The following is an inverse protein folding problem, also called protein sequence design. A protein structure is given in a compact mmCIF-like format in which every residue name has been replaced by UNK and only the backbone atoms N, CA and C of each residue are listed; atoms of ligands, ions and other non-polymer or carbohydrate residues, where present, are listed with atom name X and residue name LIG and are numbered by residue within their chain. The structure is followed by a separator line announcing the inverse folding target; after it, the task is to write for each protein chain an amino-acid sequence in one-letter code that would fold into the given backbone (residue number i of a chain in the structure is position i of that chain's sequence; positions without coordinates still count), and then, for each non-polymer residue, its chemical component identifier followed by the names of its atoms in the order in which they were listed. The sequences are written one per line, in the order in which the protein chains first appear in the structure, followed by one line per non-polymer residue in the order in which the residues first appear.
data_IF_876537600807
#
_entry.id   IF_876537600807
#
_cell.length_a   1.000
_cell.length_b   1.000
_cell.length_c   1.000
_cell.angle_alpha   90.00
_cell.angle_beta   90.00
_cell.angle_gamma   90.00
#
_symmetry.space_group_name_H-M   'P 1'
#
loop_
_entity.id
_entity.type
_entity.pdbx_description
1 polymer ?
#
# COMPACT_ATOMS: atom_id res chain seq x y z
N UNK A 1 -19.43 -10.55 9.97
CA UNK A 1 -19.62 -9.63 10.98
C UNK A 1 -17.09 -9.51 11.42
N UNK A 2 -16.81 -10.22 10.91
CA UNK A 2 -15.27 -10.28 11.10
C UNK A 2 -14.63 -9.03 10.23
N UNK A 3 -14.81 -8.96 8.84
CA UNK A 3 -14.89 -7.52 8.29
C UNK A 3 -15.03 -6.30 8.93
N UNK A 4 -15.91 -6.09 9.75
CA UNK A 4 -16.63 -5.14 10.18
C UNK A 4 -15.78 -4.81 11.53
N UNK A 5 -15.16 -6.35 12.42
CA UNK A 5 -14.57 -5.96 13.35
C UNK A 5 -13.34 -5.59 13.21
N UNK A 6 -12.77 -6.23 12.22
CA UNK A 6 -11.19 -6.04 11.41
C UNK A 6 -10.86 -4.20 11.05
N UNK A 7 -12.24 -3.98 10.74
CA UNK A 7 -12.43 -3.11 9.53
C UNK A 7 -12.31 -1.52 11.15
N UNK A 8 -12.87 -1.91 11.87
CA UNK A 8 -12.77 -1.06 13.39
C UNK A 8 -11.50 -1.15 13.94
N UNK A 9 -10.98 -2.00 14.43
CA UNK A 9 -9.77 -2.55 15.34
C UNK A 9 -8.44 -1.63 14.12
N UNK A 10 -8.64 -1.72 12.51
CA UNK A 10 -8.02 -0.88 12.05
C UNK A 10 -8.01 0.82 12.08
N UNK A 11 -9.35 1.17 11.94
CA UNK A 11 -9.27 2.36 12.57
C UNK A 11 -9.18 3.51 13.77
N UNK A 12 -9.09 2.35 14.98
CA UNK A 12 -8.88 2.31 16.23
C UNK A 12 -7.24 2.37 16.26
N UNK A 13 -6.76 1.80 15.58
CA UNK A 13 -4.83 1.85 15.29
C UNK A 13 -4.56 3.30 14.84
N UNK A 14 -5.06 3.26 13.38
CA UNK A 14 -4.18 4.47 12.59
C UNK A 14 -4.91 5.83 12.70
N UNK A 15 -6.05 5.87 13.99
CA UNK A 15 -6.63 6.97 14.78
C UNK A 15 -5.99 7.55 15.83
N UNK A 16 -4.79 6.72 16.09
CA UNK A 16 -3.84 7.36 17.28
C UNK A 16 -2.19 7.20 16.57
N UNK A 17 -2.26 6.75 15.64
CA UNK A 17 -0.67 6.35 15.00
C UNK A 17 -0.58 7.13 13.81
N UNK A 18 -1.60 7.97 13.00
CA UNK A 18 -1.06 8.35 11.68
C UNK A 18 -1.07 7.46 10.85
N UNK A 19 -1.10 7.28 9.66
CA UNK A 19 -0.97 6.53 8.29
C UNK A 19 0.56 7.34 7.30
N UNK A 20 0.58 6.07 6.46
CA UNK A 20 2.17 6.57 5.51
C UNK A 20 1.74 7.22 4.20
N UNK A 21 2.50 7.25 3.27
CA UNK A 21 2.79 7.36 1.58
C UNK A 21 1.82 6.41 1.48
N UNK A 22 0.91 5.37 1.59
CA UNK A 22 -0.39 4.72 0.59
C UNK A 22 -1.42 5.63 0.85
N UNK A 23 -1.76 6.60 1.96
CA UNK A 23 -2.82 7.69 1.75
C UNK A 23 -2.11 8.75 1.16
N UNK A 24 -1.60 9.21 1.65
CA UNK A 24 -0.73 10.39 0.77
C UNK A 24 -0.88 10.56 -0.59
N UNK A 25 -0.19 9.11 -1.55
CA UNK A 25 -0.58 8.89 -2.42
C UNK A 25 -1.90 8.70 -3.17
N UNK A 26 -2.44 8.33 -2.01
CA UNK A 26 -4.43 7.82 -2.73
C UNK A 26 -5.37 8.81 -2.23
N UNK A 27 -4.79 10.15 -1.65
CA UNK A 27 -5.58 11.11 -1.27
C UNK A 27 -4.88 12.06 -2.51
N UNK A 28 -3.78 11.95 -3.01
CA UNK A 28 -3.55 12.70 -4.65
C UNK A 28 -4.09 12.21 -5.32
N UNK A 29 -4.06 11.10 -5.88
CA UNK A 29 -4.79 10.56 -6.72
C UNK A 29 -6.26 10.93 -6.83
N UNK A 30 -6.76 10.65 -6.00
CA UNK A 30 -8.30 10.99 -5.54
C UNK A 30 -8.49 12.30 -6.40
N UNK A 31 -8.10 13.44 -5.33
CA UNK A 31 -7.80 14.59 -6.00
C UNK A 31 -7.48 15.07 -7.50
N UNK A 32 -7.12 14.01 -8.33
CA UNK A 32 -6.48 14.61 -9.32
C UNK A 32 -7.55 13.66 -9.60
N UNK A 33 -7.70 12.35 -10.19
CA UNK A 33 -8.94 12.13 -11.21
C UNK A 33 -9.81 11.08 -10.71
N UNK A 34 -10.73 11.47 -9.20
CA UNK A 34 -11.48 10.97 -8.61
C UNK A 34 -11.67 9.30 -8.44
N UNK A 35 -10.45 8.63 -8.16
CA UNK A 35 -10.37 7.09 -8.04
C UNK A 35 -10.89 7.15 -6.53
N UNK A 36 -12.05 6.00 -6.38
CA UNK A 36 -12.81 6.15 -4.88
C UNK A 36 -10.79 5.54 -3.75
N UNK A 37 -11.33 5.77 -2.44
CA UNK A 37 -10.13 5.82 -1.74
C UNK A 37 -9.88 4.53 -1.36
N UNK A 38 -10.32 3.89 -1.20
CA UNK A 38 -10.12 2.40 -1.17
C UNK A 38 -9.12 1.42 -2.25
N UNK A 39 -10.28 2.26 -3.34
CA UNK A 39 -8.88 1.37 -4.79
C UNK A 39 -7.51 1.96 -5.09
N UNK A 40 -7.25 2.96 -4.36
CA UNK A 40 -6.08 3.93 -4.15
C UNK A 40 -5.52 3.03 -2.93
N UNK A 41 -5.93 2.66 -1.94
CA UNK A 41 -5.03 1.95 -1.09
C UNK A 41 -4.22 0.85 -1.41
N UNK A 42 -5.34 -0.29 -2.29
CA UNK A 42 -5.14 -1.08 -2.93
C UNK A 42 -3.87 -1.59 -3.97
N UNK A 43 -3.84 0.20 -5.16
CA UNK A 43 -2.96 0.44 -5.96
C UNK A 43 -1.75 0.30 -5.08
N UNK A 44 -1.82 1.34 -4.19
CA UNK A 44 0.04 1.38 -3.56
C UNK A 44 0.17 0.64 -2.44
N UNK A 45 -0.24 -0.38 -1.76
CA UNK A 45 0.34 -0.69 -0.56
C UNK A 45 0.95 -1.74 -1.49
N UNK A 46 1.51 -2.89 -1.55
CA UNK A 46 2.53 -3.49 -2.01
C UNK A 46 3.76 -2.72 -2.59
N UNK A 47 4.08 -1.60 -3.38
CA UNK A 47 5.16 -1.21 -3.35
C UNK A 47 5.32 -0.16 -2.40
N UNK A 48 4.64 0.83 -1.39
CA UNK A 48 4.88 1.21 -0.39
C UNK A 48 5.28 0.54 0.88
N UNK A 49 4.91 -0.75 0.62
CA UNK A 49 5.49 -1.42 2.03
C UNK A 49 6.83 -2.24 1.54
N UNK A 50 7.41 -2.35 0.38
CA UNK A 50 8.70 -2.60 -0.61
C UNK A 50 9.48 -1.48 -0.13
N UNK A 51 9.24 -0.18 -0.61
CA UNK A 51 9.89 0.75 -0.31
C UNK A 51 10.17 1.17 1.40
N UNK A 52 8.97 0.70 2.03
CA UNK A 52 9.41 0.86 3.47
C UNK A 52 10.50 0.09 3.97
N UNK A 53 10.46 -1.46 3.78
CA UNK A 53 11.27 -2.56 3.94
C UNK A 53 12.78 -2.53 4.37
N UNK A 54 13.19 -1.25 4.07
CA UNK A 54 14.75 -1.09 4.38
C UNK A 54 14.72 -0.98 5.77
N UNK A 55 13.34 0.26 6.26
CA UNK A 55 13.88 0.51 7.34
C UNK A 55 13.04 -0.25 8.47
N UNK A 56 11.43 -0.90 7.85
CA UNK A 56 10.59 -1.30 8.50
C UNK A 56 10.36 -2.75 8.31
N UNK A 57 11.64 -3.62 8.08
CA UNK A 57 11.05 -4.75 7.43
C UNK A 57 10.99 -5.98 8.60
N UNK A 58 10.97 -5.82 10.16
CA UNK A 58 10.99 -6.53 10.77
C UNK A 58 9.16 -6.72 10.99
N UNK A 59 9.05 -5.54 11.01
CA UNK A 59 7.40 -5.05 11.14
C UNK A 59 6.33 -5.59 9.91
N UNK A 60 7.11 -5.50 8.97
CA UNK A 60 6.35 -6.41 7.69
C UNK A 60 6.38 -7.65 7.99
N UNK A 61 7.39 -8.21 8.25
CA UNK A 61 7.83 -9.55 8.16
C UNK A 61 6.74 -10.49 9.42
N UNK A 62 6.49 -9.68 10.85
CA UNK A 62 5.65 -9.70 12.08
C UNK A 62 3.91 -10.19 11.12
N UNK A 63 3.94 -9.50 10.03
CA UNK A 63 2.55 -9.69 9.22
C UNK A 63 2.35 -11.10 8.77
N UNK A 64 3.24 -11.64 8.28
CA UNK A 64 3.18 -12.71 7.78
C UNK A 64 2.19 -13.92 9.06
N UNK A 65 2.16 -13.91 9.75
CA UNK A 65 1.89 -14.96 10.44
C UNK A 65 0.09 -14.60 10.79
N UNK A 66 -0.21 -13.34 10.75
CA UNK A 66 -1.40 -12.76 10.98
C UNK A 66 -2.36 -13.56 9.30
N UNK A 67 -1.32 -13.02 8.49
CA UNK A 67 -1.69 -12.98 6.83
C UNK A 67 -1.76 -14.60 6.42
N UNK A 68 -0.62 -14.93 6.60
CA UNK A 68 -0.40 -16.47 5.89
C UNK A 68 -0.87 -17.45 6.62
N UNK A 69 -1.08 -17.57 7.93
CA UNK A 69 -0.98 -18.71 9.28
C UNK A 69 0.21 -18.98 9.34
N UNK A 70 0.38 -19.91 10.99
CA UNK A 70 1.39 -20.05 11.09
C UNK A 70 2.15 -21.65 10.75
N UNK A 71 1.68 -22.10 9.28
CA UNK A 71 2.38 -23.15 8.76
C UNK A 71 3.70 -21.93 8.48
N UNK A 72 2.99 -21.71 7.60
CA UNK A 72 3.98 -20.59 6.12
C UNK A 72 4.45 -20.01 6.91
N UNK A 73 4.77 -19.32 8.43
CA UNK A 73 5.20 -18.45 8.97
C UNK A 73 6.01 -19.29 9.49
N UNK A 74 6.33 -20.35 10.04
CA UNK A 74 7.63 -21.67 10.54
C UNK A 74 8.64 -21.90 9.14
N UNK A 75 7.79 -21.91 8.32
CA UNK A 75 8.53 -22.87 7.17
C UNK A 75 9.18 -21.05 6.52
N UNK A 76 9.01 -20.35 6.54
CA UNK A 76 9.79 -18.86 5.83
C UNK A 76 10.65 -18.54 6.79
N UNK A 77 11.79 -18.72 6.39
CA UNK A 77 13.19 -18.25 7.41
C UNK A 77 13.15 -16.48 7.57
N UNK A 78 13.32 -16.55 8.68
CA UNK A 78 13.35 -15.14 8.96
C UNK A 78 13.26 -13.75 8.36
N UNK A 79 14.36 -13.89 7.07
CA UNK A 79 15.11 -13.08 6.66
C UNK A 79 14.25 -12.52 5.32
N UNK A 80 13.70 -13.59 4.80
CA UNK A 80 12.05 -13.82 3.40
C UNK A 80 10.88 -13.41 4.12
N UNK A 81 11.07 -13.43 5.64
CA UNK A 81 9.31 -12.70 6.29
C UNK A 81 8.37 -11.74 5.25
N UNK A 82 9.21 -10.55 5.19
CA UNK A 82 9.22 -9.53 4.84
C UNK A 82 8.59 -9.77 3.14
N UNK A 83 9.79 -10.14 2.65
CA UNK A 83 9.05 -10.39 0.59
C UNK A 83 8.02 -11.18 1.25
N UNK A 84 7.80 -12.65 2.07
CA UNK A 84 6.40 -13.16 1.83
C UNK A 84 5.26 -13.07 2.44
N UNK A 85 5.15 -11.50 3.18
CA UNK A 85 4.40 -10.90 3.48
C UNK A 85 4.20 -10.19 2.23
N UNK A 86 5.05 -9.62 1.16
CA UNK A 86 4.25 -8.29 0.51
C UNK A 86 4.03 -9.29 -0.72
N UNK A 87 4.59 -10.26 -1.44
CA UNK A 87 4.17 -11.56 -2.03
C UNK A 87 2.75 -12.00 -1.73
N UNK A 88 2.05 -12.27 -0.39
CA UNK A 88 1.29 -12.63 0.28
C UNK A 88 -0.14 -11.43 -0.22
N UNK A 89 0.48 -10.58 0.21
CA UNK A 89 -0.89 -8.83 -0.08
C UNK A 89 -0.88 -9.01 -1.69
N UNK A 90 0.55 -9.44 -2.94
CA UNK A 90 0.14 -9.13 -3.85
C UNK A 90 -0.77 -10.41 -4.75
N UNK A 91 -0.34 -11.57 -3.98
CA UNK A 91 -1.58 -13.02 -3.92
C UNK A 91 -2.88 -12.66 -3.75
N UNK A 92 -3.47 -11.99 -2.61
CA UNK A 92 -4.69 -11.26 -2.06
C UNK A 92 -5.41 -10.37 -3.03
N UNK A 93 -4.31 -9.23 -3.92
CA UNK A 93 -4.77 -8.53 -4.66
C UNK A 93 -5.17 -9.30 -5.92
N UNK A 94 -4.56 -10.36 -6.92
CA UNK A 94 -4.96 -11.03 -7.84
C UNK A 94 -6.15 -11.63 -7.66
N UNK A 95 -6.21 -12.44 -6.46
CA UNK A 95 -7.73 -12.56 -6.07
C UNK A 95 -8.75 -11.80 -6.26
N UNK A 96 -8.89 -11.11 -5.51
CA UNK A 96 -9.62 -10.17 -5.11
C UNK A 96 -10.41 -9.65 -6.98
N UNK A 97 -8.99 -9.19 -7.63
CA UNK A 97 -9.58 -9.37 -9.38
C UNK A 97 -9.94 -10.06 -9.96
N UNK A 98 -9.47 -11.50 -9.63
CA UNK A 98 -10.14 -12.64 -10.30
C UNK A 98 -11.64 -13.03 -10.08
N UNK A 99 -12.11 -12.47 -8.86
CA UNK A 99 -13.45 -12.63 -7.83
C UNK A 99 -14.06 -11.39 -8.64
N UNK A 100 -13.38 -9.78 -8.76
CA UNK A 100 -14.43 -8.66 -8.51
C UNK A 100 -14.03 -7.50 -10.30
N UNK A 101 -12.88 -7.95 -10.89
CA UNK A 101 -12.42 -7.14 -11.56
C UNK A 101 -11.90 -5.65 -10.84
N UNK A 102 -11.75 -5.76 -9.54
CA UNK A 102 -11.08 -5.05 -8.78
C UNK A 102 -9.53 -4.47 -9.47
N UNK A 103 -9.10 -3.29 -9.90
CA UNK A 103 -7.86 -2.97 -10.55
C UNK A 103 -6.97 -3.10 -9.48
N UNK A 104 -5.67 -3.44 -10.37
CA UNK A 104 -4.51 -3.67 -9.60
C UNK A 104 -3.26 -2.97 -9.91
N UNK A 105 -3.47 -2.30 -11.09
CA UNK A 105 -2.48 -1.70 -11.41
C UNK A 105 -3.36 0.10 -11.95
N UNK A 106 -2.21 1.34 -12.16
CA UNK A 106 -3.54 2.51 -12.36
C UNK A 106 -3.42 2.44 -13.80
N UNK A 107 -2.80 2.15 -14.60
CA UNK A 107 -3.52 1.43 -16.34
C UNK A 107 -4.55 0.75 -15.92
N UNK A 108 -4.38 -0.37 -15.27
CA UNK A 108 -6.14 -0.88 -15.30
C UNK A 108 -7.42 -0.17 -14.80
N UNK A 109 -7.19 1.53 -13.99
CA UNK A 109 -8.07 1.80 -13.93
C UNK A 109 -8.76 2.60 -15.07
N UNK A 110 -7.99 2.85 -16.07
CA UNK A 110 -8.24 3.72 -17.49
C UNK A 110 -8.64 5.03 -16.86
N UNK A 111 -8.16 5.86 -15.63
CA UNK A 111 -8.34 6.97 -15.25
C UNK A 111 -7.39 8.08 -14.86
N UNK A 112 -6.25 7.62 -15.22
CA UNK A 112 -5.03 8.36 -15.68
C UNK A 112 -4.05 8.05 -16.42
N UNK A 113 -3.37 9.06 -16.53
CA UNK A 113 -2.65 8.88 -17.98
C UNK A 113 -1.28 8.78 -17.09
N UNK A 114 -0.23 8.66 -17.57
CA UNK A 114 1.58 9.13 -17.40
C UNK A 114 1.81 10.30 -17.13
N UNK A 115 1.26 11.61 -17.68
CA UNK A 115 1.51 12.67 -17.59
C UNK A 115 1.21 13.25 -16.37
N UNK A 116 0.22 13.02 -15.68
CA UNK A 116 -0.42 13.18 -14.52
C UNK A 116 0.28 12.11 -13.44
N UNK A 117 1.25 11.44 -13.43
CA UNK A 117 2.09 11.09 -12.07
C UNK A 117 2.96 11.84 -11.46
N UNK A 118 3.31 13.01 -12.34
CA UNK A 118 3.83 14.30 -11.97
C UNK A 118 3.05 14.87 -10.77
N UNK A 119 2.40 15.31 -11.20
CA UNK A 119 1.22 15.96 -10.49
C UNK A 119 0.54 15.37 -9.65
N UNK A 120 0.07 13.92 -9.02
CA UNK A 120 -0.04 13.13 -8.43
C UNK A 120 1.05 12.93 -7.24
N UNK A 121 2.59 12.90 -7.48
CA UNK A 121 3.85 12.86 -6.80
C UNK A 121 3.98 13.99 -5.96
N UNK A 122 3.82 15.50 -6.65
CA UNK A 122 4.01 16.61 -6.08
C UNK A 122 2.42 16.97 -4.90
N UNK A 123 1.70 16.68 -5.12
CA UNK A 123 0.94 16.54 -4.49
C UNK A 123 0.90 15.78 -3.12
N UNK A 124 1.39 14.51 -3.36
CA UNK A 124 1.38 13.36 -2.09
C UNK A 124 2.83 13.69 -1.64
N UNK A 125 3.96 14.73 -1.84
CA UNK A 125 4.65 15.44 -1.33
C UNK A 125 4.35 16.47 -0.28
N UNK A 126 3.19 16.99 -0.27
CA UNK A 126 2.81 17.98 0.42
C UNK A 126 1.49 17.79 1.54
N UNK A 127 1.04 15.89 1.32
CA UNK A 127 0.28 15.48 1.78
C UNK A 127 0.97 15.40 3.40
N UNK A 128 0.56 16.08 4.29
CA UNK A 128 0.38 15.43 6.22
C UNK A 128 0.91 14.47 6.12
N UNK A 129 0.03 13.29 6.04
CA UNK A 129 0.33 11.66 6.49
C UNK A 129 1.50 11.26 6.14
N UNK A 130 2.52 11.85 4.99
CA UNK A 130 3.75 12.05 4.63
C UNK A 130 4.92 11.64 5.88
N UNK A 131 4.58 13.01 6.47
CA UNK A 131 5.56 13.13 7.68
C UNK A 131 5.58 11.93 8.64
N UNK A 132 4.67 11.09 8.72
CA UNK A 132 4.39 9.98 9.54
C UNK A 132 4.66 8.40 8.82
N UNK A 133 5.21 8.62 7.78
CA UNK A 133 6.21 7.53 7.01
C UNK A 133 7.35 6.99 7.85
N UNK A 134 7.68 5.74 8.28
CA UNK A 134 8.87 5.35 8.65
C UNK A 134 9.92 6.30 7.70
N UNK A 135 9.97 6.08 6.68
CA UNK A 135 10.89 6.24 5.64
C UNK A 135 10.60 7.45 4.93
N UNK A 136 11.56 8.57 5.15
CA UNK A 136 11.40 10.50 4.47
C UNK A 136 11.31 9.53 2.95
N UNK A 137 10.65 10.10 2.35
CA UNK A 137 10.37 10.22 0.54
C UNK A 137 10.59 11.29 0.27
N UNK A 138 11.85 11.60 -1.11
CA UNK A 138 11.83 12.61 -1.95
C UNK A 138 10.78 12.52 -2.85
N UNK A 139 10.29 13.26 -3.78
CA UNK A 139 9.87 13.71 -4.96
C UNK A 139 10.08 12.44 -5.92
N UNK A 140 11.23 12.04 -5.72
CA UNK A 140 12.05 10.76 -7.03
C UNK A 140 11.21 9.62 -6.80
N UNK A 141 11.11 9.71 -5.19
CA UNK A 141 10.74 8.23 -4.20
C UNK A 141 9.46 7.69 -5.21
N UNK A 142 8.52 9.01 -4.53
CA UNK A 142 7.36 8.92 -4.90
C UNK A 142 6.84 8.83 -6.50
N UNK A 143 7.54 9.35 -7.47
CA UNK A 143 7.16 9.17 -9.09
C UNK A 143 8.18 7.76 -8.77
N UNK A 144 8.95 7.16 -8.50
CA UNK A 144 9.33 5.61 -8.52
C UNK A 144 7.94 4.44 -8.61
N UNK A 145 7.07 4.82 -7.00
CA UNK A 145 6.28 4.27 -6.61
C UNK A 145 5.28 4.32 -7.96
N UNK A 146 4.35 5.54 -8.03
CA UNK A 146 3.94 5.66 -8.93
C UNK A 146 3.90 4.36 -10.48
N UNK A 147 5.28 4.41 -10.63
CA UNK A 147 5.81 3.89 -11.93
C UNK A 147 5.75 2.29 -12.04
N UNK A 148 6.15 2.30 -10.48
CA UNK A 148 6.08 0.27 -9.99
C UNK A 148 4.68 0.53 -9.95
N UNK A 149 3.35 1.17 -9.83
CA UNK A 149 2.09 0.58 -9.59
C UNK A 149 1.43 1.51 -10.97
N UNK A 150 2.13 1.23 -11.98
CA UNK A 150 1.29 1.73 -13.11
C UNK A 150 0.60 0.03 -13.86
#
# INVERSE_FOLDING_TARGET
LELAQASTMAGIAFSNSMVGIVHSLGHSLGAVVHLPHGLCMNLFLPYVLEYNKEVNGDKIADLLLPLAGADIYAQTPAHLRADKTIATILTMRDRIYSLTKLPRTLSETGKISEAQLDKVAEKALNDGSIIYNPKEATLEDLKSILKKAW
#
